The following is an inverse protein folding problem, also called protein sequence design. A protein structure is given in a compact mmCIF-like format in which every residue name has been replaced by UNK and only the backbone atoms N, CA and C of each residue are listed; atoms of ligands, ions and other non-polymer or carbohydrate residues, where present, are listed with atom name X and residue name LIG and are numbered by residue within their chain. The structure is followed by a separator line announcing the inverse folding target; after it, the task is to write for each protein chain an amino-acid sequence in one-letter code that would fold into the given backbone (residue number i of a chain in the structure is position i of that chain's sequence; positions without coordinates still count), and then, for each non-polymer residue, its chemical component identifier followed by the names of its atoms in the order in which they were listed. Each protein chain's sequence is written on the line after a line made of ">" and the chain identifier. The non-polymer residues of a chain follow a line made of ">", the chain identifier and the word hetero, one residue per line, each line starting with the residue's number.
data_IF_292094303926
#
_entry.id   IF_292094303926
#
_cell.length_a   1.000
_cell.length_b   1.000
_cell.length_c   1.000
_cell.angle_alpha   90.00
_cell.angle_beta   90.00
_cell.angle_gamma   90.00
#
_symmetry.space_group_name_H-M   'P 1'
#
loop_
_entity.id
_entity.type
_entity.pdbx_description
1 polymer ?
#
# COMPACT_ATOMS: atom_id res chain seq x y z
N UNK A 1 2.12 -21.34 -9.94
CA UNK A 1 2.56 -20.31 -10.97
C UNK A 1 3.28 -19.26 -9.85
N UNK A 2 4.04 -18.20 -10.72
CA UNK A 2 4.40 -17.26 -10.66
C UNK A 2 4.10 -15.92 -10.51
N UNK A 3 4.20 -15.19 -9.20
CA UNK A 3 3.79 -14.03 -9.20
C UNK A 3 4.31 -12.45 -9.87
N UNK A 4 3.38 -11.80 -10.24
CA UNK A 4 3.49 -10.37 -10.95
C UNK A 4 3.23 -9.78 -10.45
N UNK A 5 3.48 -8.11 -10.51
CA UNK A 5 3.18 -7.06 -9.88
C UNK A 5 2.15 -6.24 -11.05
N UNK A 6 1.03 -6.11 -10.48
CA UNK A 6 0.27 -5.67 -11.79
C UNK A 6 -1.07 -4.85 -11.28
N UNK A 7 -1.50 -3.36 -11.40
CA UNK A 7 -2.47 -2.68 -10.75
C UNK A 7 -3.78 -3.35 -11.68
N UNK A 8 -4.13 -3.47 -12.63
CA UNK A 8 -5.36 -4.20 -13.36
C UNK A 8 -5.27 -5.48 -13.74
N UNK A 9 -6.11 -5.85 -13.59
CA UNK A 9 -6.37 -7.76 -13.92
C UNK A 9 -6.36 -7.54 -15.57
N UNK A 10 -6.45 -6.43 -16.21
CA UNK A 10 -5.93 -6.41 -17.73
C UNK A 10 -4.51 -5.62 -18.19
N UNK A 11 -4.16 -6.41 -18.84
CA UNK A 11 -3.02 -5.54 -19.55
C UNK A 11 -2.74 -4.57 -20.26
N UNK A 12 -4.39 -3.89 -20.92
CA UNK A 12 -4.31 -2.97 -21.96
C UNK A 12 -3.95 -1.79 -21.23
N UNK A 13 -4.25 -1.66 -20.33
CA UNK A 13 -3.83 0.36 -19.72
C UNK A 13 -2.22 0.50 -20.21
N UNK A 14 -1.86 -0.68 -20.05
CA UNK A 14 -0.40 -0.18 -19.48
C UNK A 14 0.58 -0.91 -20.82
N UNK A 15 -0.31 -1.68 -21.65
CA UNK A 15 1.02 -2.77 -22.63
C UNK A 15 -0.09 -2.17 -24.04
N UNK A 16 -1.18 -2.41 -23.54
CA UNK A 16 -2.01 -1.74 -25.16
C UNK A 16 -2.48 -3.30 -25.36
N UNK A 17 -2.27 -4.76 -24.58
CA UNK A 17 -3.14 -5.76 -24.96
C UNK A 17 -4.13 -5.73 -23.88
N UNK A 18 -4.67 -6.58 -25.17
CA UNK A 18 -6.24 -6.51 -24.50
C UNK A 18 -6.92 -8.19 -23.95
N UNK A 19 -6.00 -8.39 -23.23
CA UNK A 19 -5.66 -9.58 -22.43
C UNK A 19 -5.93 -9.68 -21.07
N UNK A 20 -6.43 -10.56 -19.97
CA UNK A 20 -6.57 -10.75 -19.12
C UNK A 20 -5.54 -11.73 -18.11
N UNK A 21 -4.81 -11.12 -17.07
CA UNK A 21 -3.91 -11.58 -16.54
C UNK A 21 -4.12 -13.40 -16.33
N UNK A 22 -5.07 -13.99 -16.47
CA UNK A 22 -5.10 -15.50 -16.15
C UNK A 22 -5.01 -16.27 -18.08
N UNK A 23 -4.81 -15.40 -18.37
CA UNK A 23 -4.89 -15.83 -19.89
C UNK A 23 -3.81 -16.22 -20.30
N UNK A 24 -2.28 -15.56 -20.39
CA UNK A 24 -0.92 -15.80 -20.09
C UNK A 24 0.18 -16.79 -19.00
N UNK A 25 0.54 -16.47 -20.20
CA UNK A 25 1.87 -17.55 -18.88
C UNK A 25 2.69 -16.59 -18.18
N UNK A 26 3.53 -16.74 -17.24
CA UNK A 26 4.50 -15.74 -16.97
C UNK A 26 5.44 -15.24 -18.03
N UNK A 27 6.28 -16.42 -18.78
CA UNK A 27 6.79 -16.72 -19.66
C UNK A 27 6.29 -14.83 -20.94
N UNK A 28 5.44 -15.15 -21.16
CA UNK A 28 4.39 -14.50 -22.18
C UNK A 28 4.12 -12.72 -21.51
N UNK A 29 4.25 -12.53 -20.50
CA UNK A 29 4.05 -11.56 -19.30
C UNK A 29 5.30 -11.22 -19.27
N UNK A 30 5.88 -11.70 -18.98
CA UNK A 30 7.40 -10.82 -19.08
C UNK A 30 8.34 -10.07 -20.30
N UNK A 31 7.37 -10.73 -21.67
CA UNK A 31 7.58 -9.60 -22.69
C UNK A 31 6.73 -8.63 -23.34
N UNK A 32 6.16 -8.25 -22.39
CA UNK A 32 5.24 -7.11 -22.41
C UNK A 32 5.75 -5.96 -22.09
N UNK A 33 5.76 -4.77 -23.07
CA UNK A 33 6.25 -3.39 -22.81
C UNK A 33 5.35 -2.91 -21.92
N UNK A 34 5.72 -2.70 -20.65
CA UNK A 34 4.72 -1.80 -19.32
C UNK A 34 5.19 -0.39 -18.77
N UNK A 35 6.16 0.51 -19.80
CA UNK A 35 6.73 0.97 -19.52
C UNK A 35 6.44 2.73 -21.29
N UNK A 36 6.31 2.29 -21.93
CA UNK A 36 6.22 2.92 -23.05
C UNK A 36 5.12 3.94 -23.18
N UNK A 37 4.00 2.86 -22.33
CA UNK A 37 3.10 3.74 -21.66
C UNK A 37 2.64 4.96 -21.13
N UNK A 38 3.72 5.19 -19.99
CA UNK A 38 4.03 6.03 -19.32
C UNK A 38 4.78 7.27 -19.92
N UNK A 39 5.96 6.56 -20.41
CA UNK A 39 7.04 7.61 -21.86
C UNK A 39 8.11 7.26 -22.33
N UNK A 40 8.53 7.73 -23.40
CA UNK A 40 9.68 6.43 -24.05
C UNK A 40 10.57 6.83 -23.59
N UNK A 41 11.02 7.28 -22.84
CA UNK A 41 12.44 7.02 -21.86
C UNK A 41 12.17 5.57 -20.97
N UNK A 42 10.97 4.86 -20.82
CA UNK A 42 10.74 3.86 -20.08
C UNK A 42 10.39 2.58 -21.46
N UNK A 43 11.03 2.94 -22.40
CA UNK A 43 10.42 2.02 -23.44
C UNK A 43 10.99 0.63 -22.94
N UNK A 44 10.41 -0.78 -23.35
CA UNK A 44 10.87 -1.55 -22.94
C UNK A 44 11.07 -2.30 -21.33
N UNK A 45 11.11 -1.50 -20.21
CA UNK A 45 10.54 -1.75 -18.81
C UNK A 45 9.29 -3.02 -19.02
N UNK A 46 9.82 -3.89 -18.03
CA UNK A 46 8.91 -5.00 -18.05
C UNK A 46 7.80 -4.83 -16.86
N UNK A 47 6.83 -6.01 -16.78
CA UNK A 47 6.31 -6.43 -15.71
C UNK A 47 7.00 -7.48 -14.49
N UNK A 48 7.58 -6.69 -13.53
CA UNK A 48 8.17 -7.35 -12.61
C UNK A 48 7.64 -8.37 -11.83
N UNK A 49 8.38 -9.55 -11.22
CA UNK A 49 8.10 -10.37 -10.70
C UNK A 49 7.75 -10.25 -9.68
N UNK A 50 7.36 -10.48 -8.25
CA UNK A 50 7.11 -10.23 -7.00
C UNK A 50 7.74 -10.21 -6.38
N UNK A 51 9.04 -11.38 -6.49
CA UNK A 51 10.38 -11.75 -5.93
C UNK A 51 11.15 -10.92 -6.37
N UNK A 52 11.43 -10.16 -7.54
CA UNK A 52 12.06 -9.08 -8.23
C UNK A 52 11.97 -7.63 -7.18
N UNK A 53 10.99 -7.80 -7.17
CA UNK A 53 10.69 -6.39 -6.38
C UNK A 53 10.54 -6.70 -4.75
N UNK A 54 10.60 -7.79 -4.35
CA UNK A 54 10.97 -8.03 -2.84
C UNK A 54 12.67 -7.81 -2.77
N UNK A 55 13.19 -8.38 -3.95
CA UNK A 55 14.97 -8.07 -3.71
C UNK A 55 15.45 -6.81 -3.85
N UNK A 56 14.78 -5.52 -4.82
CA UNK A 56 15.16 -4.35 -4.97
C UNK A 56 14.63 -4.09 -3.68
N UNK A 57 13.72 -4.22 -2.99
CA UNK A 57 13.13 -3.64 -1.99
C UNK A 57 14.03 -4.05 -0.69
N UNK A 58 14.54 -4.82 -0.41
CA UNK A 58 15.76 -5.31 0.36
C UNK A 58 17.06 -4.51 0.13
N UNK A 59 17.53 -4.48 -1.05
CA UNK A 59 18.34 -3.58 -1.15
C UNK A 59 18.61 -2.09 -0.72
N UNK A 60 17.40 -1.63 -1.38
CA UNK A 60 17.00 -0.22 -1.03
C UNK A 60 16.48 0.16 0.39
N UNK A 61 16.10 -1.06 1.45
CA UNK A 61 15.74 -0.94 2.78
C UNK A 61 14.82 -0.04 3.00
N UNK A 62 13.63 -0.39 1.85
CA UNK A 62 11.93 -0.31 1.44
C UNK A 62 11.54 -1.27 2.21
N UNK A 63 10.36 -1.23 2.89
CA UNK A 63 9.38 -1.46 2.82
C UNK A 63 8.19 -1.46 1.90
N UNK A 64 7.48 -2.91 1.66
CA UNK A 64 6.05 -2.66 0.67
C UNK A 64 5.31 -2.96 1.21
N UNK A 65 3.90 -2.34 0.59
CA UNK A 65 2.57 -2.42 0.96
C UNK A 65 2.24 -3.90 -0.19
N UNK A 66 1.73 -4.73 -0.23
CA UNK A 66 1.53 -5.68 -1.72
C UNK A 66 0.19 -6.00 -1.05
N UNK A 67 -0.63 -5.68 -2.14
CA UNK A 67 -2.22 -5.52 -2.29
C UNK A 67 -2.35 -7.05 -3.37
N UNK A 68 -3.39 -7.55 -2.66
CA UNK A 68 -3.79 -8.76 -3.05
C UNK A 68 -4.82 -8.75 -3.51
N UNK A 69 -5.10 -8.92 -5.23
CA UNK A 69 -6.50 -8.60 -5.83
C UNK A 69 -6.76 -10.22 -6.78
N UNK A 70 -7.22 -10.67 -5.65
CA UNK A 70 -7.89 -12.37 -5.91
C UNK A 70 -8.53 -12.43 -7.42
N UNK A 71 -8.57 -12.92 -8.50
CA UNK A 71 -9.26 -13.42 -9.48
C UNK A 71 -9.95 -14.85 -9.60
N UNK A 72 -10.95 -14.90 -9.86
CA UNK A 72 -11.81 -16.63 -9.74
C UNK A 72 -10.68 -17.60 -10.51
N UNK A 73 -10.12 -17.28 -10.85
CA UNK A 73 -8.96 -18.06 -11.64
C UNK A 73 -7.63 -18.03 -10.97
N UNK A 74 -7.25 -17.64 -9.39
CA UNK A 74 -6.40 -17.64 -8.92
C UNK A 74 -6.45 -18.87 -8.15
N UNK A 75 -5.68 -19.70 -7.86
CA UNK A 75 -5.42 -21.00 -7.18
C UNK A 75 -4.60 -20.56 -5.90
N UNK A 76 -5.14 -20.09 -4.55
CA UNK A 76 -4.71 -19.45 -3.79
C UNK A 76 -3.55 -18.26 -3.32
N UNK A 77 -3.94 -17.60 -4.09
CA UNK A 77 -2.53 -16.28 -4.29
C UNK A 77 -2.32 -15.83 -2.85
N UNK A 78 -3.57 -16.19 -1.80
CA UNK A 78 -2.91 -15.18 -0.30
C UNK A 78 -1.67 -16.37 0.17
N UNK A 79 -1.75 -17.80 -0.04
CA UNK A 79 -0.64 -18.52 0.18
C UNK A 79 0.51 -18.10 -0.54
N UNK A 80 0.84 -18.30 -2.16
CA UNK A 80 1.78 -18.09 -2.79
C UNK A 80 2.58 -16.59 -2.35
N UNK A 81 1.72 -15.91 -1.87
CA UNK A 81 2.23 -14.45 -1.61
C UNK A 81 2.99 -14.61 -0.10
N UNK A 82 2.55 -15.12 0.75
CA UNK A 82 2.49 -15.44 2.30
C UNK A 82 3.68 -16.54 2.16
N UNK A 83 4.00 -17.63 1.21
CA UNK A 83 5.15 -18.68 1.19
C UNK A 83 6.28 -17.92 0.73
N UNK A 84 6.40 -16.88 0.04
CA UNK A 84 7.39 -15.98 -0.85
C UNK A 84 7.73 -14.99 0.08
N UNK A 85 7.12 -14.31 0.50
CA UNK A 85 7.61 -13.10 1.80
C UNK A 85 8.09 -13.59 2.71
N UNK A 86 7.79 -14.96 3.25
CA UNK A 86 8.87 -15.88 4.12
C UNK A 86 9.78 -16.08 4.20
N UNK A 87 9.61 -17.15 2.40
CA UNK A 87 11.13 -17.86 1.97
C UNK A 87 12.03 -16.66 1.78
N UNK A 88 11.28 -15.01 1.18
CA UNK A 88 12.52 -14.21 1.23
C UNK A 88 13.11 -13.43 2.53
N UNK A 89 12.08 -13.99 3.74
CA UNK A 89 12.60 -13.41 4.97
C UNK A 89 12.09 -11.65 4.64
N UNK A 90 11.17 -11.67 4.02
CA UNK A 90 10.81 -10.44 4.08
C UNK A 90 9.43 -10.03 4.57
N UNK A 91 8.52 -10.85 5.76
CA UNK A 91 7.36 -10.42 6.16
C UNK A 91 7.36 -9.54 7.34
N UNK A 92 8.57 -9.38 8.02
CA UNK A 92 8.78 -8.36 8.86
C UNK A 92 8.43 -6.92 8.05
N UNK A 93 8.97 -6.97 6.88
CA UNK A 93 9.08 -5.62 5.85
C UNK A 93 7.93 -5.07 5.05
N UNK A 94 7.01 -6.01 5.16
CA UNK A 94 5.99 -6.21 4.39
C UNK A 94 4.51 -5.68 5.00
N UNK A 95 3.31 -5.01 4.64
CA UNK A 95 2.21 -5.42 5.25
C UNK A 95 1.01 -5.88 4.03
N UNK A 96 0.30 -6.83 3.83
CA UNK A 96 -0.76 -7.49 3.03
C UNK A 96 -1.88 -6.76 2.98
N UNK A 97 -2.26 -6.25 1.63
CA UNK A 97 -3.35 -5.39 1.65
C UNK A 97 -4.65 -6.54 0.61
N UNK A 98 -6.14 -5.81 0.76
CA UNK A 98 -6.88 -6.17 0.21
C UNK A 98 -8.46 -5.78 0.21
N UNK A 99 -8.99 -5.61 -0.84
CA UNK A 99 -10.45 -5.15 -0.92
C UNK A 99 -10.91 -6.60 -0.15
N UNK A 100 -10.91 -6.87 -0.67
CA UNK A 100 -11.08 -8.63 0.22
C UNK A 100 -10.80 -8.94 0.67
N UNK A 101 -12.31 -8.85 2.32
CA UNK A 101 -11.86 -9.13 3.67
C UNK A 101 -11.22 -10.75 4.00
N UNK A 102 -12.23 -11.88 3.23
CA UNK A 102 -11.67 -13.26 2.84
C UNK A 102 -10.04 -13.26 2.80
N UNK A 103 -9.73 -12.79 1.81
CA UNK A 103 -8.22 -12.68 1.70
C UNK A 103 -7.20 -12.28 2.96
N UNK A 104 -7.80 -11.22 3.58
CA UNK A 104 -7.27 -10.93 4.96
C UNK A 104 -7.29 -12.08 5.60
N UNK A 105 -8.16 -12.34 6.17
CA UNK A 105 -8.94 -14.09 6.92
C UNK A 105 -7.72 -15.11 6.37
N UNK A 106 -7.47 -15.31 5.03
CA UNK A 106 -6.81 -16.81 4.56
C UNK A 106 -5.39 -16.15 4.84
N UNK A 107 -4.94 -14.66 4.70
CA UNK A 107 -3.37 -14.18 4.89
C UNK A 107 -3.10 -14.88 6.81
N UNK A 108 -3.95 -14.18 7.54
CA UNK A 108 -4.03 -14.76 8.74
C UNK A 108 -4.21 -16.22 9.25
N UNK A 109 -4.73 -16.87 8.22
CA UNK A 109 -4.74 -18.25 8.68
C UNK A 109 -3.69 -19.47 8.25
N UNK A 110 -2.90 -18.50 7.14
CA UNK A 110 -1.71 -19.14 7.05
C UNK A 110 -0.34 -18.51 7.77
N UNK A 111 -0.63 -17.56 8.22
CA UNK A 111 0.72 -16.48 8.73
C UNK A 111 -0.30 -15.61 9.91
N UNK A 112 -0.62 -15.34 11.37
CA UNK A 112 -1.15 -14.69 11.49
C UNK A 112 -0.35 -13.16 12.29
N UNK A 113 1.45 -13.59 12.11
CA UNK A 113 2.14 -12.72 12.48
C UNK A 113 2.26 -11.66 11.30
N UNK A 114 2.07 -11.85 9.97
CA UNK A 114 2.04 -10.92 8.92
C UNK A 114 1.05 -10.07 8.67
N UNK A 115 1.28 -8.50 8.84
CA UNK A 115 0.20 -7.20 9.33
C UNK A 115 -0.27 -7.34 7.93
N UNK A 116 -1.76 -7.34 7.94
CA UNK A 116 -2.72 -6.72 7.24
C UNK A 116 -3.49 -5.42 7.03
N UNK A 117 -3.75 -5.38 6.17
CA UNK A 117 -4.83 -3.90 6.12
C UNK A 117 -5.97 -4.09 4.47
N UNK A 118 -6.86 -3.63 5.73
CA UNK A 118 -8.52 -3.82 4.41
C UNK A 118 -8.50 -2.13 3.70
N UNK A 119 -8.49 -2.95 2.62
CA UNK A 119 -8.98 -1.48 1.68
C UNK A 119 -9.97 -1.53 1.62
N UNK A 120 -10.58 -0.05 1.76
CA UNK A 120 -12.09 0.19 1.44
C UNK A 120 -12.56 1.96 1.48
N UNK A 121 -13.25 1.94 0.46
CA UNK A 121 -13.77 3.63 -0.07
C UNK A 121 -14.50 4.32 1.43
N UNK A 122 -14.99 3.33 2.21
CA UNK A 122 -15.81 3.96 3.27
C UNK A 122 -15.82 2.91 4.22
N UNK A 123 -15.50 3.27 5.74
CA UNK A 123 -15.63 2.23 6.90
C UNK A 123 -17.00 2.34 7.54
N UNK A 124 -17.77 1.55 7.11
CA UNK A 124 -19.00 1.49 7.49
C UNK A 124 -18.92 0.24 9.07
N UNK A 125 -19.81 0.32 9.72
CA UNK A 125 -20.11 -1.08 10.72
C UNK A 125 -18.46 -0.96 11.85
N UNK A 126 -19.25 -2.24 12.36
CA UNK A 126 -17.68 -2.41 13.71
C UNK A 126 -16.25 -2.96 13.10
N UNK A 127 -15.82 -2.02 13.48
CA UNK A 127 -14.37 -2.31 12.75
C UNK A 127 -13.57 -3.30 13.87
N UNK A 128 -14.39 -3.11 14.96
CA UNK A 128 -13.41 -4.04 15.84
C UNK A 128 -14.22 -5.31 15.53
N UNK A 129 -14.28 -6.16 15.10
CA UNK A 129 -14.86 -7.22 13.84
C UNK A 129 -14.54 -7.90 13.17
N UNK A 130 -13.51 -6.78 12.78
CA UNK A 130 -12.67 -6.92 11.51
C UNK A 130 -11.04 -7.52 12.01
N UNK A 131 -11.55 -8.56 12.53
CA UNK A 131 -10.09 -9.57 13.41
C UNK A 131 -8.54 -9.40 12.45
N UNK A 132 -9.25 -9.88 10.86
CA UNK A 132 -8.10 -10.00 10.24
C UNK A 132 -7.43 -8.69 9.56
N UNK A 133 -7.48 -7.64 9.82
CA UNK A 133 -7.13 -6.34 9.63
C UNK A 133 -6.29 -5.64 10.50
N UNK A 134 -5.19 -5.63 10.50
CA UNK A 134 -4.54 -4.38 11.70
C UNK A 134 -5.02 -3.36 11.11
N UNK A 135 -4.97 -3.03 10.67
CA UNK A 135 -5.49 -1.67 9.52
C UNK A 135 -6.06 -1.61 8.83
N UNK A 136 -6.24 -0.42 8.29
CA UNK A 136 -7.39 0.09 7.32
C UNK A 136 -6.72 0.79 6.23
N UNK A 137 -6.84 0.80 4.82
CA UNK A 137 -6.30 2.11 4.01
C UNK A 137 -7.41 2.33 3.55
N UNK A 138 -8.02 3.65 3.24
CA UNK A 138 -8.90 4.60 2.98
C UNK A 138 -8.83 5.80 2.33
N UNK A 139 -9.85 6.13 1.34
CA UNK A 139 -9.92 7.25 0.50
C UNK A 139 -9.77 8.69 1.74
N UNK A 140 -8.93 9.29 1.25
CA UNK A 140 -8.23 10.50 1.82
C UNK A 140 -9.37 11.47 2.04
N UNK A 141 -10.42 11.41 1.46
CA UNK A 141 -11.79 12.24 1.69
C UNK A 141 -12.43 11.58 2.79
N UNK A 142 -12.54 10.17 3.50
CA UNK A 142 -12.83 9.79 4.41
C UNK A 142 -12.40 9.67 5.79
N UNK A 143 -11.20 10.39 5.81
CA UNK A 143 -9.94 10.13 7.12
C UNK A 143 -10.86 11.77 7.91
N UNK A 144 -11.54 11.10 8.64
CA UNK A 144 -11.97 12.90 9.37
C UNK A 144 -11.37 12.23 10.85
N UNK A 145 -11.41 13.37 12.22
CA UNK A 145 -10.92 12.86 13.17
C UNK A 145 -11.37 11.98 13.86
N UNK A 146 -12.63 11.89 13.88
CA UNK A 146 -13.20 11.20 14.52
C UNK A 146 -13.27 9.28 13.83
N UNK A 147 -12.69 9.27 12.56
CA UNK A 147 -12.88 7.96 11.59
C UNK A 147 -11.14 7.23 12.45
N UNK A 148 -9.88 8.36 12.44
CA UNK A 148 -9.07 7.85 12.72
C UNK A 148 -8.93 7.90 13.93
N UNK A 149 -9.42 9.13 15.07
CA UNK A 149 -9.14 8.74 16.77
C UNK A 149 -10.05 7.06 16.41
N UNK A 150 -11.19 6.84 16.20
CA UNK A 150 -11.63 5.49 16.24
C UNK A 150 -10.84 4.26 15.83
N UNK A 151 -10.36 4.53 14.53
CA UNK A 151 -9.23 3.30 14.66
C UNK A 151 -8.01 3.29 15.22
N UNK A 152 -7.58 3.94 15.33
CA UNK A 152 -6.70 4.34 16.72
C UNK A 152 -6.85 3.49 18.00
N UNK A 153 -7.54 4.05 18.56
CA UNK A 153 -8.67 3.46 19.85
C UNK A 153 -8.45 1.71 19.60
N UNK A 154 -8.77 1.44 18.40
CA UNK A 154 -8.93 0.45 18.17
C UNK A 154 -7.70 -0.61 18.49
N UNK A 155 -6.85 -0.22 18.45
CA UNK A 155 -5.14 -0.43 18.26
C UNK A 155 -5.07 -0.62 16.45
N UNK A 156 -5.49 -0.47 15.68
CA UNK A 156 -5.50 -0.35 14.27
C UNK A 156 -4.81 1.27 13.56
N UNK A 157 -4.32 0.79 12.44
CA UNK A 157 -3.15 1.47 11.98
C UNK A 157 -4.18 2.44 10.83
N UNK A 158 -4.01 3.53 9.84
CA UNK A 158 -4.95 3.89 8.97
C UNK A 158 -3.42 4.55 7.85
N UNK A 159 -3.93 3.95 6.64
CA UNK A 159 -3.26 4.66 5.65
C UNK A 159 -4.46 5.33 4.51
N UNK A 160 -3.97 6.30 4.19
CA UNK A 160 -4.91 6.83 3.19
C UNK A 160 -4.45 7.05 1.97
N UNK A 161 -5.50 6.77 0.81
CA UNK A 161 -4.75 7.20 -0.55
C UNK A 161 -6.21 8.22 -1.43
N UNK A 162 -5.48 9.04 -2.40
CA UNK A 162 -4.42 8.77 -2.77
C UNK A 162 -4.39 10.42 -3.00
N UNK A 163 -3.15 10.59 -2.41
CA UNK A 163 -3.27 12.15 -1.80
C UNK A 163 -2.20 12.72 -2.25
N UNK A 164 -2.21 13.64 -3.69
CA UNK A 164 -1.41 14.25 -4.12
C UNK A 164 -1.31 15.85 -4.01
N UNK A 165 -1.84 16.39 -3.28
CA UNK A 165 -1.51 17.84 -3.47
C UNK A 165 -1.26 18.42 -1.47
N UNK A 166 -0.59 19.42 -1.67
CA UNK A 166 -0.19 20.08 -0.42
C UNK A 166 -1.50 20.20 1.02
N UNK A 167 -2.35 20.52 0.27
CA UNK A 167 -3.50 21.08 1.38
C UNK A 167 -3.56 19.45 1.90
N UNK A 168 -3.95 18.55 0.81
CA UNK A 168 -4.95 17.41 1.57
C UNK A 168 -3.46 16.45 2.28
N UNK A 169 -2.60 16.68 2.46
CA UNK A 169 -0.90 15.69 2.82
C UNK A 169 -0.95 16.77 3.80
N UNK A 170 -0.81 18.06 3.90
CA UNK A 170 -0.65 18.97 5.63
C UNK A 170 -1.96 18.33 6.08
N UNK A 171 -3.14 18.27 5.57
CA UNK A 171 -4.51 17.99 6.80
C UNK A 171 -4.17 15.94 7.49
N UNK A 172 -3.23 15.45 6.63
CA UNK A 172 -3.28 13.83 6.93
C UNK A 172 -2.29 14.21 8.06
N UNK A 173 -1.20 14.34 7.66
CA UNK A 173 -0.13 15.03 8.94
C UNK A 173 -1.00 15.32 10.21
N UNK A 174 -1.65 16.27 9.90
CA UNK A 174 -2.23 16.79 11.34
C UNK A 174 -3.07 15.67 11.86
N UNK A 175 -4.09 14.85 10.90
CA UNK A 175 -4.70 13.84 11.52
C UNK A 175 -4.39 12.96 12.11
N UNK A 176 -3.00 12.58 11.78
CA UNK A 176 -1.72 11.40 12.28
C UNK A 176 -2.09 10.07 11.91
N UNK A 177 -2.11 10.46 10.45
CA UNK A 177 -2.83 8.84 9.99
C UNK A 177 -0.99 8.44 9.77
N UNK A 178 -1.71 6.87 9.76
CA UNK A 178 0.27 6.13 10.04
C UNK A 178 0.57 5.93 8.48
N UNK A 179 0.05 6.55 7.69
CA UNK A 179 0.59 6.33 5.90
C UNK A 179 0.08 7.29 5.03
N UNK A 180 0.69 7.71 4.10
CA UNK A 180 0.08 8.65 3.58
C UNK A 180 0.71 7.80 1.97
N UNK A 181 -0.78 7.31 0.67
CA UNK A 181 -0.17 6.69 -0.11
C UNK A 181 -0.25 8.01 -1.12
N UNK A 182 0.60 8.26 -2.17
CA UNK A 182 0.69 9.17 -2.92
C UNK A 182 1.08 8.76 -4.39
N UNK A 183 1.37 9.53 -5.29
CA UNK A 183 2.06 9.65 -6.54
C UNK A 183 3.34 10.29 -6.50
N UNK A 184 3.25 11.69 -5.67
CA UNK A 184 4.44 12.51 -5.18
C UNK A 184 5.48 12.08 -4.13
N UNK A 185 5.94 11.26 -3.85
CA UNK A 185 6.66 11.53 -2.72
C UNK A 185 7.66 12.30 -2.19
N UNK A 186 8.24 12.93 -3.08
CA UNK A 186 9.02 13.94 -2.61
C UNK A 186 8.07 15.11 -2.04
N UNK A 187 7.07 15.69 -2.73
CA UNK A 187 5.92 16.37 -1.77
C UNK A 187 5.47 16.04 -0.49
N UNK A 188 5.43 14.76 -0.26
CA UNK A 188 4.71 14.40 1.23
C UNK A 188 6.03 14.64 2.19
N UNK A 189 7.48 13.82 1.67
CA UNK A 189 8.88 14.52 2.49
C UNK A 189 8.50 15.44 2.75
N UNK A 190 8.72 16.50 1.65
CA UNK A 190 8.99 18.16 2.14
C UNK A 190 7.85 18.80 3.35
N UNK A 191 6.37 17.98 2.72
CA UNK A 191 5.48 18.46 3.87
C UNK A 191 5.78 18.13 5.57
N UNK A 192 6.06 16.84 5.67
CA UNK A 192 6.26 16.07 6.92
C UNK A 192 7.83 16.50 7.23
N UNK A 193 8.77 17.15 6.72
CA UNK A 193 9.62 18.22 7.11
C UNK A 193 8.94 19.69 7.28
N UNK A 194 8.83 20.46 6.66
CA UNK A 194 7.78 21.69 7.09
C UNK A 194 7.34 21.13 8.59
N UNK A 195 6.56 20.03 8.50
CA UNK A 195 5.48 19.98 9.32
C UNK A 195 6.17 19.87 11.34
N UNK A 196 7.35 18.99 11.15
CA UNK A 196 8.18 18.92 11.70
C UNK A 196 8.85 20.31 12.48
N UNK A 197 9.57 21.10 11.30
CA UNK A 197 10.43 22.63 11.70
C UNK A 197 9.65 23.64 12.43
N UNK A 198 8.10 23.34 11.71
CA UNK A 198 7.46 24.52 12.23
C UNK A 198 6.46 24.13 13.73
N UNK A 199 6.99 22.37 14.91
CA UNK A 199 6.33 22.06 15.78
C UNK A 199 8.07 22.57 16.97
N UNK A 200 9.01 22.69 16.43
CA UNK A 200 10.44 22.60 16.84
C UNK A 200 10.17 24.42 17.38
N UNK A 201 9.88 24.95 16.19
CA UNK A 201 9.87 26.28 16.43
C UNK A 201 8.63 26.74 17.35
N UNK A 202 7.42 26.55 17.33
CA UNK A 202 6.29 26.71 18.35
C UNK A 202 7.11 26.39 19.61
N UNK A 203 7.20 25.17 19.93
CA UNK A 203 8.19 24.69 21.26
C UNK A 203 8.86 25.88 21.70
N UNK A 204 9.80 26.41 20.78
CA UNK A 204 10.82 27.52 21.45
C UNK A 204 10.28 28.57 21.63
N UNK A 205 9.19 29.10 20.94
CA UNK A 205 8.43 30.24 20.73
C UNK A 205 7.70 30.17 22.41
N UNK A 206 6.97 29.11 22.83
CA UNK A 206 6.15 28.82 24.11
C UNK A 206 7.30 28.84 24.82
N UNK A 207 8.49 27.88 24.87
CA UNK A 207 9.34 27.92 25.90
C UNK A 207 10.54 30.06 26.60
N UNK A 208 10.09 30.76 25.23
CA UNK A 208 10.53 32.17 25.53
C UNK A 208 9.60 32.94 26.16
N UNK A 209 8.34 32.46 26.15
CA UNK A 209 6.71 33.47 26.43
C UNK A 209 6.98 33.00 27.99
N UNK A 210 7.33 31.91 28.46
CA UNK A 210 7.33 31.41 29.54
C UNK A 210 8.60 31.43 30.84
N UNK A 211 9.56 32.19 29.87
CA UNK A 211 10.73 32.77 30.82
C UNK A 211 10.39 34.13 30.75
#
# INVERSE_FOLDING_TARGET
>A
GKLFVMHDHSFYRTTGLREFSWNLTFDEIEQLDAGSFFSDAYAGEKIPGLEEVIQLAKENHVRLNIEIKPSANDKDIEKSVVDLVREMDFADSCVISSQMYGSLQKVKDYDPEISTLYVMSLAYGNINRLKAADGFSMEAGNATPSMVSRIHNAGKQIYVWTVNNRKTINRMIDLNVDNIITDRVALVQECIYDSKTNDVIRQYVKFLREL
#
